data_IF_267521687487
#
_entry.id   IF_267521687487
#
_cell.length_a   1.000
_cell.length_b   1.000
_cell.length_c   1.000
_cell.angle_alpha   90.00
_cell.angle_beta   90.00
_cell.angle_gamma   90.00
#
_symmetry.space_group_name_H-M   'P 1'
#
loop_
_entity.id
_entity.type
_entity.pdbx_description
1 polymer ?
#
# COMPACT_ATOMS: atom_id res chain seq x y z
N UNK A 1 11.55 53.24 63.41
CA UNK A 1 12.33 52.67 62.62
C UNK A 1 11.68 51.16 61.81
N UNK A 2 10.97 51.84 61.35
CA UNK A 2 9.93 50.18 60.39
C UNK A 2 10.93 49.58 59.72
N UNK A 3 11.23 48.24 59.76
CA UNK A 3 12.19 47.71 58.80
C UNK A 3 10.98 46.72 57.64
N UNK A 4 10.94 47.31 56.73
CA UNK A 4 9.92 46.76 55.26
C UNK A 4 11.25 45.68 54.87
N UNK A 5 10.26 44.27 55.01
CA UNK A 5 10.76 43.35 54.53
C UNK A 5 10.28 43.22 52.70
N UNK A 6 10.95 43.32 51.84
CA UNK A 6 10.65 42.95 50.64
C UNK A 6 10.51 41.25 50.20
N UNK A 7 9.44 40.71 49.97
CA UNK A 7 9.46 38.93 49.22
C UNK A 7 10.24 39.18 48.21
N UNK A 8 10.83 38.63 47.82
CA UNK A 8 11.20 38.65 46.11
C UNK A 8 10.52 37.32 45.58
N UNK A 9 9.21 37.29 44.83
CA UNK A 9 8.94 36.07 44.65
C UNK A 9 9.51 35.81 43.37
N UNK A 10 10.01 34.70 42.99
CA UNK A 10 10.99 34.24 42.13
C UNK A 10 9.96 33.50 41.90
N UNK A 11 8.96 33.74 39.70
CA UNK A 11 8.49 32.99 39.46
C UNK A 11 9.43 31.68 38.32
N UNK A 12 9.64 30.57 39.16
CA UNK A 12 10.25 30.29 38.02
C UNK A 12 9.43 29.31 36.79
N UNK A 13 9.63 30.23 35.67
CA UNK A 13 9.42 30.03 34.54
C UNK A 13 9.74 28.63 34.02
N UNK A 14 8.65 27.62 34.24
CA UNK A 14 9.49 26.29 33.95
C UNK A 14 8.98 25.95 32.51
N UNK A 15 10.15 26.36 31.37
CA UNK A 15 10.08 26.50 29.83
C UNK A 15 9.96 24.49 29.42
N UNK A 16 8.18 24.31 29.35
CA UNK A 16 8.11 23.36 28.96
C UNK A 16 8.65 23.01 27.32
N UNK A 17 10.00 22.70 27.22
CA UNK A 17 10.37 22.45 25.52
C UNK A 17 9.57 21.12 25.34
N UNK A 18 8.32 21.93 24.59
CA UNK A 18 7.52 20.45 23.51
C UNK A 18 8.65 20.03 22.88
N UNK A 19 9.03 18.50 23.20
CA UNK A 19 9.85 17.87 22.29
C UNK A 19 8.98 17.81 20.74
N UNK A 20 9.09 18.46 19.96
CA UNK A 20 8.37 18.09 18.35
C UNK A 20 8.29 16.59 18.07
N UNK A 21 7.22 15.98 18.06
CA UNK A 21 7.22 14.65 17.35
C UNK A 21 7.77 14.44 16.13
N UNK A 22 7.98 13.22 15.84
CA UNK A 22 8.58 12.34 14.80
C UNK A 22 8.00 13.15 13.40
N UNK A 23 8.37 13.47 12.59
CA UNK A 23 8.09 14.32 11.47
C UNK A 23 8.18 13.17 10.11
N UNK A 24 7.28 12.56 9.40
CA UNK A 24 7.81 11.74 8.10
C UNK A 24 6.84 12.61 7.07
N UNK A 25 7.40 12.41 5.67
CA UNK A 25 6.87 12.68 4.08
C UNK A 25 6.64 11.24 3.84
N UNK A 26 5.41 11.15 3.70
CA UNK A 26 4.91 9.82 2.93
C UNK A 26 4.18 9.87 1.82
N UNK A 27 5.31 9.19 0.73
CA UNK A 27 4.57 9.18 -1.06
C UNK A 27 3.83 8.04 -0.80
N UNK A 28 2.12 7.80 -1.73
CA UNK A 28 1.97 6.98 -1.92
C UNK A 28 0.53 7.54 -2.54
N UNK A 29 -0.09 6.37 -3.14
CA UNK A 29 -1.37 7.00 -4.26
C UNK A 29 -2.60 6.46 -3.93
N UNK A 30 -2.74 5.89 -2.53
CA UNK A 30 -4.04 5.87 -2.20
C UNK A 30 -4.82 7.06 -1.82
N UNK A 31 -5.51 7.63 -3.10
CA UNK A 31 -6.29 8.85 -2.61
C UNK A 31 -8.01 8.54 -2.91
N UNK A 32 -8.06 7.35 -2.92
CA UNK A 32 -9.43 7.07 -2.63
C UNK A 32 -10.32 5.91 -2.26
N UNK A 33 -11.82 5.78 -1.34
CA UNK A 33 -12.30 4.67 -1.18
C UNK A 33 -11.70 4.41 -0.30
N UNK A 34 -11.65 2.41 -0.18
CA UNK A 34 -11.19 1.87 0.75
C UNK A 34 -9.72 1.86 0.98
N UNK A 35 -8.85 2.50 0.35
CA UNK A 35 -7.58 2.65 0.21
C UNK A 35 -7.03 4.08 1.27
N UNK A 36 -7.69 5.07 0.82
CA UNK A 36 -7.92 6.36 1.56
C UNK A 36 -8.49 6.17 3.19
N UNK A 37 -9.13 4.97 3.32
CA UNK A 37 -9.88 4.71 4.84
C UNK A 37 -8.77 4.05 5.56
N UNK A 38 -7.95 3.04 4.54
CA UNK A 38 -6.58 1.76 5.22
C UNK A 38 -6.07 2.98 5.64
N UNK A 39 -5.08 4.10 5.26
CA UNK A 39 -4.21 5.01 4.79
C UNK A 39 -4.40 5.83 6.18
N UNK A 40 -5.59 5.94 6.23
CA UNK A 40 -6.02 7.08 7.40
C UNK A 40 -5.88 6.92 9.17
N UNK A 41 -6.23 4.95 9.21
CA UNK A 41 -5.81 4.98 10.36
C UNK A 41 -4.42 4.34 10.59
N UNK A 42 -3.37 4.51 9.54
CA UNK A 42 -1.95 5.15 10.09
C UNK A 42 -2.02 6.42 10.41
N UNK A 43 -2.40 7.26 9.52
CA UNK A 43 -1.79 8.80 9.59
C UNK A 43 -2.57 9.12 11.28
N UNK A 44 -3.57 8.43 11.61
CA UNK A 44 -4.18 8.44 12.88
C UNK A 44 -3.42 7.80 13.81
N UNK A 45 -3.13 7.30 14.04
CA UNK A 45 -2.27 6.27 14.90
C UNK A 45 -0.98 6.85 14.74
N UNK A 46 -0.48 7.30 13.80
CA UNK A 46 0.83 8.28 14.17
C UNK A 46 0.64 9.59 14.32
N UNK A 47 -0.29 10.42 14.77
CA UNK A 47 -0.26 11.82 15.16
C UNK A 47 -1.13 11.06 16.38
N UNK A 48 -1.68 10.10 16.95
CA UNK A 48 -2.34 9.70 17.97
C UNK A 48 -1.11 9.40 18.71
N UNK A 49 0.38 8.88 18.26
CA UNK A 49 1.70 8.50 18.76
C UNK A 49 2.35 10.06 18.90
N UNK A 50 2.31 11.48 18.58
CA UNK A 50 2.70 12.60 18.65
C UNK A 50 3.68 12.71 17.79
N UNK A 51 3.22 11.92 16.02
CA UNK A 51 4.21 12.21 15.18
C UNK A 51 3.76 13.31 14.18
N UNK A 52 4.21 13.84 13.36
CA UNK A 52 3.87 14.41 12.27
C UNK A 52 3.75 13.92 10.68
N UNK A 53 2.22 13.65 10.28
CA UNK A 53 2.39 12.82 8.46
C UNK A 53 2.55 13.89 7.66
N UNK A 54 3.61 13.96 6.72
CA UNK A 54 3.03 15.02 5.42
C UNK A 54 3.11 13.86 4.28
N UNK A 55 1.80 14.27 3.67
CA UNK A 55 1.02 13.99 2.90
C UNK A 55 1.55 13.98 1.44
N UNK A 56 1.86 12.64 0.91
CA UNK A 56 2.36 13.47 -0.15
C UNK A 56 1.71 12.68 -1.82
N UNK A 57 0.59 12.60 -2.06
CA UNK A 57 -0.39 11.91 -2.96
C UNK A 57 0.15 12.00 -4.19
N UNK A 58 0.50 11.19 -4.79
CA UNK A 58 0.57 10.64 -6.43
C UNK A 58 -0.28 9.77 -6.82
N UNK A 59 -1.68 10.70 -7.70
CA UNK A 59 -2.33 9.41 -8.10
C UNK A 59 -2.07 9.04 -9.61
N UNK A 60 -2.74 7.63 -10.02
CA UNK A 60 -2.73 6.98 -11.21
C UNK A 60 -1.50 6.01 -11.53
N UNK A 61 -2.20 5.12 -12.34
CA UNK A 61 -1.11 3.83 -12.87
C UNK A 61 -1.13 3.10 -12.00
N UNK A 62 -2.06 2.67 -11.02
CA UNK A 62 -1.62 1.94 -9.81
C UNK A 62 -0.49 1.85 -9.37
N UNK A 63 0.33 3.00 -9.50
CA UNK A 63 1.35 3.56 -8.45
C UNK A 63 2.64 3.92 -9.63
N UNK A 64 2.21 3.43 -10.72
CA UNK A 64 3.56 4.02 -11.73
C UNK A 64 4.11 5.01 -12.33
N UNK A 65 2.54 6.41 -11.68
CA UNK A 65 2.90 7.77 -11.17
C UNK A 65 4.17 7.87 -10.22
N UNK A 66 3.33 7.38 -9.18
CA UNK A 66 4.05 7.39 -7.43
C UNK A 66 5.83 6.74 -7.70
N UNK A 67 5.74 5.93 -8.70
CA UNK A 67 7.38 5.59 -8.76
C UNK A 67 8.11 6.32 -9.63
N UNK A 68 7.44 6.99 -10.60
CA UNK A 68 8.36 7.74 -11.65
C UNK A 68 8.71 9.07 -10.33
N UNK A 69 7.96 9.87 -9.61
CA UNK A 69 7.94 10.82 -8.54
C UNK A 69 8.76 10.50 -7.92
N UNK A 70 8.75 8.85 -6.97
CA UNK A 70 9.78 8.31 -6.10
C UNK A 70 11.22 8.82 -6.51
N UNK A 71 11.57 8.12 -7.81
CA UNK A 71 12.77 7.94 -8.65
C UNK A 71 13.29 9.18 -8.73
N UNK A 72 12.57 10.26 -9.34
CA UNK A 72 13.01 11.68 -9.78
C UNK A 72 13.46 12.50 -8.27
N UNK A 73 12.76 11.98 -7.07
CA UNK A 73 13.22 12.39 -5.63
C UNK A 73 14.28 12.18 -5.43
N UNK A 74 14.72 10.77 -5.55
CA UNK A 74 16.35 9.93 -5.49
C UNK A 74 17.21 10.51 -6.02
N UNK A 75 16.90 10.72 -7.49
CA UNK A 75 17.88 11.06 -8.11
C UNK A 75 18.21 12.68 -7.26
N UNK A 76 17.28 13.30 -7.76
CA UNK A 76 17.56 14.57 -6.61
C UNK A 76 17.97 14.94 -5.32
N UNK A 77 18.73 13.55 -4.93
CA UNK A 77 19.05 13.63 -3.09
C UNK A 77 17.98 14.13 -2.04
N UNK A 78 17.06 14.06 -2.61
CA UNK A 78 15.28 14.25 -1.69
C UNK A 78 14.63 13.67 -1.86
N UNK A 79 15.05 12.28 -1.20
CA UNK A 79 13.71 11.02 -1.04
C UNK A 79 12.70 11.54 -0.08
N UNK A 80 11.81 11.01 -0.08
CA UNK A 80 10.69 10.59 1.12
C UNK A 80 11.16 10.04 2.27
N UNK A 81 10.28 10.61 3.69
CA UNK A 81 10.67 9.59 4.83
C UNK A 81 9.95 8.07 4.48
N UNK A 82 9.15 8.00 3.62
CA UNK A 82 8.75 6.93 3.43
C UNK A 82 7.95 6.88 1.65
N UNK A 83 7.52 5.34 1.68
CA UNK A 83 7.38 5.19 0.28
C UNK A 83 6.42 3.96 0.48
N UNK A 84 4.95 4.30 -0.76
CA UNK A 84 4.24 2.90 -1.05
C UNK A 84 5.27 2.60 -2.03
N UNK A 85 5.17 1.40 -2.01
CA UNK A 85 6.29 0.54 -3.30
C UNK A 85 5.17 -1.03 -2.93
N UNK A 86 5.29 -1.38 -4.83
CA UNK A 86 4.90 -2.84 -4.51
C UNK A 86 5.89 -3.94 -5.03
N UNK A 87 5.44 -4.89 -4.00
CA UNK A 87 6.66 -6.32 -3.68
C UNK A 87 7.50 -6.29 -4.79
N UNK A 88 7.66 -6.53 -6.03
CA UNK A 88 9.07 -7.02 -6.88
C UNK A 88 9.90 -5.26 -7.04
N UNK A 89 8.74 -3.91 -7.24
CA UNK A 89 10.28 -3.04 -7.24
C UNK A 89 10.86 -2.39 -5.87
N UNK A 90 10.59 -3.69 -4.37
CA UNK A 90 11.50 -3.35 -3.23
C UNK A 90 12.39 -3.82 -3.66
N UNK A 91 12.85 -4.78 -4.75
CA UNK A 91 14.21 -5.32 -4.80
C UNK A 91 15.07 -4.75 -6.00
N UNK A 92 14.33 -3.61 -6.89
CA UNK A 92 14.88 -2.73 -7.58
C UNK A 92 15.85 -1.91 -6.67
N UNK A 93 15.18 -1.26 -6.06
CA UNK A 93 15.46 -0.09 -4.72
C UNK A 93 16.28 -0.79 -4.13
N UNK A 94 16.50 -1.96 -3.59
CA UNK A 94 17.47 -2.57 -2.96
C UNK A 94 19.16 -3.08 -3.57
N UNK A 95 18.86 -3.43 -5.19
CA UNK A 95 19.90 -3.18 -5.45
C UNK A 95 20.10 -2.06 -5.93
N UNK A 96 20.23 -0.92 -6.17
CA UNK A 96 20.24 0.28 -6.47
C UNK A 96 20.66 0.99 -5.02
N UNK A 97 20.54 0.31 -3.67
CA UNK A 97 21.04 0.90 -2.34
C UNK A 97 20.30 1.86 -2.20
N UNK A 98 18.66 1.84 -2.26
CA UNK A 98 18.23 3.36 -1.80
C UNK A 98 17.31 2.46 -0.51
N UNK A 99 17.04 1.14 -0.04
CA UNK A 99 16.42 1.12 1.09
C UNK A 99 17.27 0.71 2.28
N UNK A 100 16.78 1.46 3.56
CA UNK A 100 17.14 0.96 4.51
C UNK A 100 17.01 0.01 5.58
N UNK A 101 17.16 -1.29 5.38
CA UNK A 101 16.48 -2.21 5.90
C UNK A 101 17.00 -2.37 7.41
N UNK A 102 17.93 -1.90 8.03
CA UNK A 102 18.31 -1.60 9.79
C UNK A 102 17.27 -0.79 10.12
N UNK A 103 16.49 0.08 9.51
CA UNK A 103 14.95 0.65 10.21
C UNK A 103 14.04 -0.47 10.42
N UNK A 104 13.68 -1.02 9.84
CA UNK A 104 12.07 -2.27 9.55
C UNK A 104 12.69 -3.56 10.35
N UNK A 105 14.04 -4.34 9.83
CA UNK A 105 14.14 -5.74 10.52
C UNK A 105 14.15 -5.64 11.76
N UNK A 106 14.64 -4.81 13.09
CA UNK A 106 14.64 -5.38 13.84
C UNK A 106 13.26 -5.03 14.61
N UNK A 107 12.47 -4.25 14.14
CA UNK A 107 11.24 -4.56 14.68
C UNK A 107 10.37 -5.80 13.67
N UNK A 108 10.53 -6.03 12.64
CA UNK A 108 10.06 -7.77 12.18
C UNK A 108 10.39 -8.72 13.21
N UNK A 109 12.07 -8.78 13.61
CA UNK A 109 12.59 -9.68 14.23
C UNK A 109 11.92 -9.63 15.71
N UNK A 110 11.68 -8.62 16.34
CA UNK A 110 10.88 -8.13 17.51
C UNK A 110 9.23 -8.93 17.82
N UNK A 111 9.25 -8.49 16.59
CA UNK A 111 7.40 -9.15 16.61
C UNK A 111 7.01 -10.25 15.88
N UNK A 112 7.96 -11.22 15.16
CA UNK A 112 8.17 -12.59 14.78
C UNK A 112 6.96 -12.69 13.58
N UNK A 113 7.70 -11.63 12.85
CA UNK A 113 6.97 -11.35 11.49
C UNK A 113 7.16 -12.79 10.35
N UNK A 114 8.10 -13.54 10.54
CA UNK A 114 8.37 -14.45 10.00
C UNK A 114 7.51 -15.53 10.26
N UNK A 115 6.51 -15.47 11.30
CA UNK A 115 5.75 -16.68 11.77
C UNK A 115 4.30 -16.13 11.40
N UNK A 116 4.14 -14.65 11.48
CA UNK A 116 2.59 -13.92 11.11
C UNK A 116 2.37 -14.36 9.69
N UNK A 117 2.99 -14.24 8.93
CA UNK A 117 3.26 -13.56 7.64
C UNK A 117 3.25 -14.95 7.01
N UNK A 118 2.68 -14.98 5.93
CA UNK A 118 2.70 -15.86 4.52
C UNK A 118 4.24 -16.15 4.52
N UNK A 119 4.87 -17.08 3.80
CA UNK A 119 6.19 -17.15 3.43
C UNK A 119 6.69 -16.30 2.28
N UNK A 120 5.84 -16.28 1.58
CA UNK A 120 5.37 -16.08 0.15
C UNK A 120 5.92 -14.41 0.67
N UNK A 121 4.69 -13.82 1.33
CA UNK A 121 4.36 -12.16 1.45
C UNK A 121 5.66 -12.03 2.08
N UNK A 122 6.20 -12.83 3.00
CA UNK A 122 7.52 -12.36 4.03
C UNK A 122 8.78 -11.99 3.24
N UNK A 123 8.82 -13.16 2.26
CA UNK A 123 9.93 -13.03 1.18
C UNK A 123 9.59 -11.37 0.75
N UNK A 124 8.96 -11.06 0.03
CA UNK A 124 8.70 -10.18 -0.82
C UNK A 124 9.39 -8.76 -0.51
N UNK A 125 9.36 -8.66 0.93
CA UNK A 125 9.04 -7.86 2.03
C UNK A 125 10.89 -7.59 2.46
N UNK A 126 11.41 -8.83 1.94
CA UNK A 126 12.89 -9.11 2.39
C UNK A 126 13.74 -8.15 1.49
N UNK A 127 14.76 -7.92 1.76
CA UNK A 127 16.01 -7.82 0.91
C UNK A 127 17.27 -8.80 0.45
N UNK A 128 17.86 -8.81 -0.46
CA UNK A 128 18.77 -9.23 -0.73
C UNK A 128 18.56 -10.65 -1.62
N UNK A 129 17.45 -10.49 -2.35
CA UNK A 129 16.78 -11.48 -3.34
C UNK A 129 15.74 -12.26 -2.18
N UNK A 130 14.73 -11.50 -1.75
CA UNK A 130 13.76 -12.48 -0.88
C UNK A 130 14.39 -12.88 0.22
N UNK A 131 15.29 -13.08 0.89
CA UNK A 131 16.23 -13.96 1.87
C UNK A 131 17.07 -12.88 2.73
N UNK A 132 17.51 -11.75 2.64
CA UNK A 132 18.24 -10.88 3.94
C UNK A 132 16.92 -10.28 4.93
N UNK A 133 17.23 -9.63 5.30
CA UNK A 133 16.63 -8.78 6.65
C UNK A 133 15.27 -7.87 5.72
N UNK A 134 14.51 -7.91 6.66
CA UNK A 134 13.16 -7.27 6.04
C UNK A 134 13.48 -5.74 5.73
N UNK A 135 13.54 -4.91 4.98
CA UNK A 135 13.44 -3.90 4.19
C UNK A 135 12.50 -2.86 3.94
N UNK A 136 11.01 -3.59 4.09
CA UNK A 136 9.57 -2.94 3.96
C UNK A 136 9.24 -3.17 4.40
N UNK A 137 7.98 -2.33 5.19
CA UNK A 137 7.25 -2.69 6.27
C UNK A 137 5.82 -3.51 5.53
N UNK A 138 5.06 -5.02 5.73
CA UNK A 138 3.51 -5.09 4.63
C UNK A 138 2.66 -4.48 5.20
N UNK A 139 1.90 -3.51 4.86
CA UNK A 139 1.01 -2.47 4.99
C UNK A 139 -0.47 -3.40 5.05
N UNK A 140 -0.26 -3.89 3.84
CA UNK A 140 -1.89 -4.74 3.11
C UNK A 140 -1.38 -5.82 2.42
N UNK A 141 -2.40 -7.17 2.21
CA UNK A 141 -2.04 -7.76 1.17
C UNK A 141 -3.68 -7.68 0.30
N UNK A 142 -3.16 -7.28 -1.00
CA UNK A 142 -3.83 -7.61 -2.35
C UNK A 142 -4.47 -8.70 -2.64
N UNK A 143 -5.60 -9.06 -2.96
CA UNK A 143 -6.12 -10.50 -3.60
C UNK A 143 -6.28 -9.46 -5.25
N UNK A 144 -5.99 -9.88 -5.77
CA UNK A 144 -6.23 -9.26 -7.05
C UNK A 144 -6.68 -9.53 -8.77
N UNK A 145 -7.12 -10.93 -7.94
CA UNK A 145 -7.53 -11.58 -9.65
C UNK A 145 -9.37 -11.66 -8.73
N UNK A 146 -10.07 -10.33 -9.11
CA UNK A 146 -11.26 -10.45 -8.72
C UNK A 146 -11.87 -10.22 -9.88
N UNK A 147 -13.30 -11.27 -9.60
CA UNK A 147 -14.58 -10.33 -10.90
C UNK A 147 -15.10 -9.72 -10.01
N UNK A 148 -16.03 -8.66 -10.43
CA UNK A 148 -16.72 -8.22 -10.03
C UNK A 148 -18.12 -8.06 -11.31
N UNK A 149 -19.18 -8.81 -10.60
CA UNK A 149 -20.35 -8.79 -11.33
C UNK A 149 -21.21 -7.81 -10.83
N UNK A 150 -22.14 -7.05 -11.86
CA UNK A 150 -23.09 -6.08 -12.05
C UNK A 150 -24.87 -7.44 -11.66
N UNK A 151 -25.36 -7.15 -10.48
CA UNK A 151 -26.32 -8.34 -10.01
C UNK A 151 -27.60 -7.98 -10.62
N UNK A 152 -27.58 -6.56 -10.71
CA UNK A 152 -28.81 -6.05 -11.00
C UNK A 152 -29.50 -6.28 -13.20
N UNK A 153 -27.69 -6.15 -13.57
CA UNK A 153 -27.86 -6.69 -14.67
C UNK A 153 -27.86 -8.05 -15.30
N UNK A 154 -27.45 -9.26 -14.01
CA UNK A 154 -27.27 -10.10 -15.01
C UNK A 154 -28.63 -10.95 -13.69
N UNK A 155 -29.61 -10.25 -13.12
CA UNK A 155 -30.62 -10.52 -12.72
C UNK A 155 -31.96 -10.25 -13.81
N UNK A 156 -31.50 -9.09 -14.42
CA UNK A 156 -32.42 -8.92 -15.52
C UNK A 156 -31.99 -9.50 -16.89
N UNK A 157 -31.08 -10.16 -17.16
CA UNK A 157 -30.99 -10.67 -18.28
C UNK A 157 -31.06 -12.51 -18.02
N UNK A 158 -31.28 -12.77 -16.55
CA UNK A 158 -31.28 -14.10 -16.11
C UNK A 158 -30.01 -14.81 -16.28
N UNK A 159 -29.17 -14.34 -15.71
CA UNK A 159 -27.57 -14.93 -15.94
C UNK A 159 -27.24 -15.02 -13.89
N UNK A 160 -26.46 -16.04 -14.07
CA UNK A 160 -26.19 -16.16 -12.62
C UNK A 160 -24.82 -15.88 -12.55
N UNK A 161 -24.03 -15.49 -12.01
CA UNK A 161 -22.91 -15.74 -11.55
C UNK A 161 -21.48 -16.64 -12.05
N UNK A 162 -21.23 -16.52 -13.01
CA UNK A 162 -20.24 -17.51 -13.84
C UNK A 162 -19.23 -18.22 -12.72
N UNK A 163 -18.71 -19.53 -12.55
CA UNK A 163 -17.97 -19.85 -11.83
C UNK A 163 -16.90 -20.54 -12.71
N UNK A 164 -17.14 -20.76 -13.97
CA UNK A 164 -15.51 -20.81 -15.15
C UNK A 164 -15.92 -20.28 -16.00
N UNK A 165 -14.83 -20.24 -17.42
CA UNK A 165 -14.70 -19.45 -18.40
C UNK A 165 -16.02 -19.13 -18.96
N UNK A 166 -15.86 -20.60 -19.24
CA UNK A 166 -17.38 -21.48 -20.19
C UNK A 166 -18.62 -19.85 -20.21
N UNK A 167 -18.37 -20.51 -18.50
CA UNK A 167 -19.65 -19.67 -18.47
C UNK A 167 -19.91 -18.02 -18.01
N UNK A 168 -18.55 -17.54 -17.71
CA UNK A 168 -18.43 -16.45 -18.28
C UNK A 168 -18.50 -16.08 -19.91
N UNK A 169 -17.72 -16.74 -21.10
CA UNK A 169 -18.07 -16.47 -21.98
C UNK A 169 -19.74 -16.51 -22.45
N UNK A 170 -20.49 -17.71 -22.26
CA UNK A 170 -21.81 -17.97 -22.32
C UNK A 170 -22.78 -16.59 -21.82
N UNK A 171 -22.21 -16.56 -20.53
CA UNK A 171 -22.71 -14.67 -19.96
C UNK A 171 -22.80 -13.75 -20.79
N UNK A 172 -21.19 -13.41 -21.39
CA UNK A 172 -21.22 -12.56 -22.22
C UNK A 172 -21.98 -12.43 -23.36
N UNK A 173 -21.77 -13.36 -24.17
CA UNK A 173 -22.61 -13.57 -25.06
C UNK A 173 -24.28 -13.12 -25.20
N UNK A 174 -25.09 -13.67 -23.95
CA UNK A 174 -26.21 -13.56 -23.69
C UNK A 174 -25.95 -11.98 -23.04
N UNK A 175 -25.53 -10.91 -22.86
CA UNK A 175 -24.95 -9.71 -22.59
C UNK A 175 -25.44 -8.92 -23.63
N UNK A 176 -24.46 -9.19 -24.50
CA UNK A 176 -24.10 -8.52 -25.86
C UNK A 176 -25.55 -8.90 -26.81
N UNK A 177 -26.16 -9.89 -26.16
CA UNK A 177 -27.57 -9.91 -27.35
C UNK A 177 -28.59 -8.93 -26.62
N UNK A 178 -28.12 -8.88 -25.27
CA UNK A 178 -29.02 -7.99 -24.91
C UNK A 178 -28.65 -6.46 -25.29
N UNK A 179 -27.74 -6.27 -26.04
CA UNK A 179 -27.09 -4.82 -26.07
C UNK A 179 -26.23 -3.95 -25.10
N UNK A 180 -25.72 -5.44 -23.97
CA UNK A 180 -25.02 -4.96 -22.92
C UNK A 180 -24.17 -4.99 -23.16
N UNK A 181 -22.91 -3.91 -22.64
CA UNK A 181 -21.49 -4.25 -22.95
C UNK A 181 -20.87 -5.57 -21.66
N UNK A 182 -20.42 -6.62 -21.75
CA UNK A 182 -20.49 -7.78 -20.87
C UNK A 182 -19.19 -7.75 -20.27
N UNK A 183 -18.44 -6.49 -20.67
CA UNK A 183 -16.65 -7.16 -19.62
C UNK A 183 -16.40 -5.43 -19.94
N UNK A 184 -16.08 -5.13 -18.82
CA UNK A 184 -15.69 -3.29 -18.52
C UNK A 184 -13.59 -3.67 -17.87
N UNK A 185 -13.63 -3.38 -18.69
CA UNK A 185 -11.98 -3.31 -18.66
C UNK A 185 -11.37 -1.83 -18.67
N UNK A 186 -10.22 -1.65 -18.10
CA UNK A 186 -9.21 -0.27 -17.93
C UNK A 186 -7.81 0.23 -18.82
N UNK A 187 -8.15 -1.40 -19.03
CA UNK A 187 -7.21 -0.98 -20.61
C UNK A 187 -5.19 -0.71 -20.04
N UNK A 188 -5.11 -0.36 -19.03
CA UNK A 188 -3.59 -0.54 -18.45
C UNK A 188 -3.06 -1.26 -18.39
N UNK A 189 -1.87 -1.11 -18.59
CA UNK A 189 -0.71 -2.40 -18.58
C UNK A 189 -0.81 -3.16 -17.44
N UNK A 190 -1.13 -2.53 -16.46
CA UNK A 190 -1.51 -3.40 -15.02
C UNK A 190 -2.56 -4.00 -15.40
N UNK A 191 -3.76 -3.72 -15.81
CA UNK A 191 -5.13 -3.96 -15.98
C UNK A 191 -5.21 -5.80 -16.99
N UNK A 192 -3.79 -5.45 -17.81
CA UNK A 192 -4.16 -6.12 -18.89
C UNK A 192 -3.48 -7.48 -18.56
N UNK A 193 -2.69 -7.39 -17.27
CA UNK A 193 -1.89 -8.11 -16.15
C UNK A 193 -2.10 -8.75 -15.66
N UNK A 194 -3.04 -8.51 -14.85
CA UNK A 194 -4.17 -8.58 -13.97
C UNK A 194 -5.37 -9.83 -14.82
N UNK A 195 -5.63 -9.32 -15.65
CA UNK A 195 -6.62 -10.41 -16.52
C UNK A 195 -5.63 -11.88 -17.15
N UNK A 196 -4.91 -11.18 -17.87
CA UNK A 196 -4.12 -12.76 -18.10
C UNK A 196 -3.83 -13.18 -16.91
N UNK A 197 -2.60 -12.76 -15.49
CA UNK A 197 -2.72 -13.82 -14.28
C UNK A 197 -4.83 -14.57 -14.39
N UNK A 198 -5.26 -14.37 -13.84
CA UNK A 198 -6.65 -14.61 -13.99
C UNK A 198 -7.05 -16.01 -14.61
N UNK A 199 -6.95 -15.69 -16.20
CA UNK A 199 -6.97 -16.17 -17.21
C UNK A 199 -5.95 -17.61 -17.09
N UNK A 200 -4.62 -17.53 -17.11
CA UNK A 200 -3.46 -18.39 -16.82
C UNK A 200 -3.63 -19.55 -15.86
N UNK A 201 -4.14 -18.73 -14.99
CA UNK A 201 -4.08 -19.50 -13.45
C UNK A 201 -5.61 -20.54 -13.67
N UNK A 202 -6.65 -20.00 -14.00
CA UNK A 202 -7.72 -20.58 -14.09
C UNK A 202 -7.96 -21.70 -15.10
N UNK A 203 -6.95 -21.34 -16.35
CA UNK A 203 -6.83 -22.51 -17.30
C UNK A 203 -5.65 -23.34 -16.78
N UNK A 204 -4.33 -23.00 -16.40
CA UNK A 204 -3.22 -23.98 -15.81
C UNK A 204 -3.32 -24.58 -14.12
N UNK A 205 -4.16 -23.79 -13.58
CA UNK A 205 -4.42 -23.95 -12.24
C UNK A 205 -3.00 -24.20 -11.42
N UNK A 206 -3.01 -24.20 -10.04
CA UNK A 206 -1.63 -24.18 -9.32
C UNK A 206 -0.45 -24.39 -9.72
N UNK A 207 -0.19 -26.06 -10.44
CA UNK A 207 0.92 -26.06 -11.82
C UNK A 207 1.69 -25.20 -12.85
N UNK A 208 0.91 -24.05 -13.09
CA UNK A 208 1.43 -23.15 -13.70
C UNK A 208 1.82 -22.36 -12.86
N UNK A 209 1.17 -21.91 -11.77
CA UNK A 209 1.77 -20.76 -11.29
C UNK A 209 2.94 -21.08 -10.24
N UNK A 210 3.20 -22.41 -10.17
CA UNK A 210 4.78 -22.63 -9.81
C UNK A 210 6.08 -22.56 -10.50
#
# INVERSE_FOLDING_TARGET
MKKMLIALIAFAFTSTSSIAGPKIEVLHWWTSGGEAAALKVLKDDFAANGGEWLDMPVTGGGGDAANVALKARIVAGDPPSASQIKGPTIQEYDQEGVVAPYNIDPIAQSEGWDNLLDPMIAAVHKCQNNSGPYCAAPVNIHRIDWMWANKAVFDANGISVPTSWDELNAAAEKLQAAGVIPFAHGGQAWQDATVFEAVAMGIGGNNYYK
#
